data_IF_580454744275
#
_entry.id   IF_580454744275
#
_cell.length_a   1.000
_cell.length_b   1.000
_cell.length_c   1.000
_cell.angle_alpha   90.00
_cell.angle_beta   90.00
_cell.angle_gamma   90.00
#
_symmetry.space_group_name_H-M   'P 1'
#
loop_
_entity.id
_entity.type
_entity.pdbx_description
1 polymer ?
#
# COMPACT_ATOMS: atom_id res chain seq x y z
N UNK A 1 -23.78 -0.88 32.14
CA UNK A 1 -24.26 -1.88 30.76
C UNK A 1 -22.88 -1.85 30.33
N UNK A 2 -21.96 -3.16 30.46
CA UNK A 2 -20.93 -3.08 29.56
C UNK A 2 -21.16 -2.73 27.97
N UNK A 3 -21.11 -1.71 27.44
CA UNK A 3 -21.21 -1.50 25.75
C UNK A 3 -19.88 -2.28 25.17
N UNK A 4 -20.81 -3.21 24.64
CA UNK A 4 -20.27 -4.37 23.95
C UNK A 4 -19.44 -3.81 22.50
N UNK A 5 -18.11 -4.22 22.82
CA UNK A 5 -17.30 -3.45 21.64
C UNK A 5 -17.46 -3.81 20.55
N UNK A 6 -17.56 -3.60 19.27
CA UNK A 6 -17.76 -3.52 17.79
C UNK A 6 -16.42 -4.55 17.56
N UNK A 7 -16.28 -5.56 16.62
CA UNK A 7 -15.43 -6.19 15.85
C UNK A 7 -14.63 -5.34 14.95
N UNK A 8 -14.02 -5.49 13.92
CA UNK A 8 -13.63 -4.55 13.00
C UNK A 8 -12.52 -5.48 11.91
N UNK A 9 -13.15 -4.92 10.72
CA UNK A 9 -12.51 -6.19 9.52
C UNK A 9 -12.32 -4.80 8.97
N UNK A 10 -10.63 -4.70 8.61
CA UNK A 10 -10.27 -3.79 7.79
C UNK A 10 -10.05 -4.50 6.33
N UNK A 11 -10.63 -3.91 5.40
CA UNK A 11 -9.88 -4.74 4.12
C UNK A 11 -9.69 -3.49 2.84
N UNK A 12 -8.55 -3.95 2.61
CA UNK A 12 -7.64 -2.67 1.63
C UNK A 12 -7.66 -3.74 0.33
N UNK A 13 -8.52 -2.70 -0.94
CA UNK A 13 -8.28 -3.26 -2.14
C UNK A 13 -7.30 -2.08 -2.51
N UNK A 14 -5.87 -2.55 -3.44
CA UNK A 14 -5.27 -1.81 -4.06
C UNK A 14 -5.56 -1.18 -4.87
N UNK A 15 -4.91 -0.05 -4.76
CA UNK A 15 -5.35 1.06 -6.19
C UNK A 15 -7.03 1.61 -6.41
N UNK A 16 -8.07 1.21 -5.66
CA UNK A 16 -9.56 1.19 -5.77
C UNK A 16 -9.86 2.50 -5.28
N UNK A 17 -10.26 3.66 -6.90
CA UNK A 17 -9.93 4.92 -6.91
C UNK A 17 -11.80 4.80 -6.53
N UNK A 18 -11.64 5.98 -6.45
CA UNK A 18 -13.36 6.81 -5.59
C UNK A 18 -14.30 6.47 -6.94
N UNK A 19 -13.90 7.09 -8.01
CA UNK A 19 -14.61 6.92 -9.39
C UNK A 19 -15.31 5.46 -9.75
N UNK A 20 -14.58 4.47 -9.57
CA UNK A 20 -14.95 3.31 -10.02
C UNK A 20 -16.20 2.88 -8.67
N UNK A 21 -16.41 3.48 -7.69
CA UNK A 21 -17.73 3.39 -6.94
C UNK A 21 -18.48 3.90 -7.22
N UNK A 22 -18.14 5.35 -7.99
CA UNK A 22 -19.43 6.14 -8.17
C UNK A 22 -19.76 6.26 -9.43
N UNK A 23 -19.45 6.21 -10.24
CA UNK A 23 -19.02 6.11 -12.01
C UNK A 23 -19.30 4.38 -12.25
N UNK A 24 -19.81 3.54 -11.78
CA UNK A 24 -20.05 2.47 -11.89
C UNK A 24 -20.58 2.25 -13.76
N UNK A 25 -21.72 2.84 -14.28
CA UNK A 25 -22.26 2.79 -15.00
C UNK A 25 -21.38 2.85 -16.15
N UNK A 26 -20.56 3.93 -16.06
CA UNK A 26 -19.87 4.65 -17.35
C UNK A 26 -18.63 3.77 -17.25
N UNK A 27 -18.14 3.55 -16.34
CA UNK A 27 -16.76 2.33 -16.34
C UNK A 27 -17.44 1.24 -16.60
N UNK A 28 -18.59 0.64 -17.05
CA UNK A 28 -19.03 -1.18 -17.04
C UNK A 28 -18.46 -1.62 -15.85
N UNK A 29 -18.50 -1.26 -14.94
CA UNK A 29 -18.62 -2.57 -13.92
C UNK A 29 -19.91 -2.37 -12.83
N UNK A 30 -19.69 -3.47 -12.29
CA UNK A 30 -20.56 -3.86 -11.61
C UNK A 30 -20.22 -4.10 -9.92
N UNK A 31 -20.65 -3.32 -9.05
CA UNK A 31 -20.22 -4.02 -7.29
C UNK A 31 -21.19 -3.66 -6.21
N UNK A 32 -22.03 -4.52 -6.82
CA UNK A 32 -23.62 -4.84 -5.55
C UNK A 32 -23.46 -4.58 -4.06
N UNK A 33 -21.97 -5.36 -4.01
CA UNK A 33 -21.84 -5.47 -2.23
C UNK A 33 -21.47 -4.54 -2.36
N UNK A 34 -20.21 -3.76 -2.66
CA UNK A 34 -20.13 -2.70 -2.08
C UNK A 34 -21.00 -1.26 -2.28
N UNK A 35 -21.73 -1.58 -2.99
CA UNK A 35 -22.88 -0.85 -3.12
C UNK A 35 -23.99 -0.55 -2.44
N UNK A 36 -24.64 -1.79 -1.78
CA UNK A 36 -25.47 -2.56 -0.97
C UNK A 36 -24.95 -2.04 0.49
N UNK A 37 -23.91 -2.44 0.72
CA UNK A 37 -23.31 -2.55 2.14
C UNK A 37 -22.95 -1.09 2.40
N UNK A 38 -21.91 -0.24 1.84
CA UNK A 38 -21.19 0.70 1.66
C UNK A 38 -21.95 1.99 1.41
N UNK A 39 -22.20 2.33 0.21
CA UNK A 39 -22.89 3.61 -0.68
C UNK A 39 -24.13 3.41 0.06
N UNK A 40 -25.32 2.60 0.03
CA UNK A 40 -26.69 2.38 0.19
C UNK A 40 -26.62 2.72 2.01
N UNK A 41 -25.77 1.85 2.81
CA UNK A 41 -26.39 1.31 4.23
C UNK A 41 -25.29 1.98 4.88
N UNK A 42 -24.03 2.24 4.27
CA UNK A 42 -22.82 2.98 5.33
C UNK A 42 -22.70 4.92 5.15
N UNK A 43 -21.42 5.06 5.34
CA UNK A 43 -20.85 6.02 5.00
C UNK A 43 -19.38 5.82 4.32
N UNK A 44 -19.17 7.27 3.39
CA UNK A 44 -18.05 6.78 2.68
C UNK A 44 -17.56 8.48 1.96
N UNK A 45 -16.68 8.47 1.39
CA UNK A 45 -15.84 9.59 1.17
C UNK A 45 -15.67 9.65 0.15
N UNK A 46 -16.61 10.76 -0.33
CA UNK A 46 -17.00 10.72 -1.99
C UNK A 46 -16.02 11.36 -2.80
N UNK A 47 -15.88 12.65 -1.82
CA UNK A 47 -14.44 13.19 -1.89
C UNK A 47 -12.78 12.51 -2.18
N UNK A 48 -12.67 11.51 -2.02
CA UNK A 48 -12.02 10.93 -1.64
C UNK A 48 -10.75 10.73 -0.12
N UNK A 49 -9.87 9.69 -0.74
CA UNK A 49 -9.12 9.69 0.41
C UNK A 49 -7.40 11.12 0.06
N UNK A 50 -7.16 11.52 0.36
CA UNK A 50 -5.63 12.26 0.47
C UNK A 50 -4.53 11.02 0.89
N UNK A 51 -3.90 10.54 -0.16
CA UNK A 51 -2.96 9.68 0.13
C UNK A 51 -1.84 10.21 0.94
N UNK A 52 -0.89 9.08 1.37
CA UNK A 52 0.53 9.72 1.41
C UNK A 52 1.94 9.93 0.46
N UNK A 53 2.39 10.86 1.00
CA UNK A 53 3.79 10.99 0.30
C UNK A 53 4.87 10.26 0.72
N UNK A 54 5.59 9.26 -0.98
CA UNK A 54 4.77 8.95 -2.05
C UNK A 54 3.26 7.68 -2.02
N UNK A 55 2.71 8.13 -3.00
CA UNK A 55 1.58 7.60 -2.76
C UNK A 55 1.64 5.87 -3.35
N UNK A 56 2.68 5.40 -2.79
CA UNK A 56 2.96 3.85 -3.12
C UNK A 56 2.58 2.90 -1.95
N UNK A 57 2.31 1.62 -2.64
CA UNK A 57 1.64 0.47 -1.55
C UNK A 57 2.15 0.44 -0.33
N UNK A 58 3.25 -0.07 0.15
CA UNK A 58 3.77 -0.26 1.29
C UNK A 58 3.77 0.98 2.35
N UNK A 59 4.33 1.97 1.93
CA UNK A 59 4.36 3.42 2.47
C UNK A 59 2.73 3.69 3.15
N UNK A 60 2.07 3.60 2.28
CA UNK A 60 0.29 3.63 2.04
C UNK A 60 0.05 3.00 3.53
N UNK A 61 0.03 1.76 3.23
CA UNK A 61 -0.28 0.54 4.23
C UNK A 61 0.17 0.52 5.50
N UNK A 62 1.78 0.70 5.35
CA UNK A 62 1.78 1.40 6.82
C UNK A 62 1.73 2.61 7.44
N UNK A 63 1.04 3.33 6.63
CA UNK A 63 0.70 5.00 6.84
C UNK A 63 -0.74 4.47 7.60
N UNK A 64 -1.31 3.67 7.33
CA UNK A 64 -2.87 3.24 7.28
C UNK A 64 -2.98 2.68 8.36
N UNK A 65 -1.84 1.97 8.95
CA UNK A 65 -2.04 0.90 10.17
C UNK A 65 -1.45 1.45 11.11
N UNK A 66 -0.69 2.81 11.36
CA UNK A 66 -0.25 3.54 12.19
C UNK A 66 -0.98 4.80 12.38
N UNK A 67 -1.29 5.30 11.72
CA UNK A 67 -1.78 6.67 11.22
C UNK A 67 -1.19 8.11 11.63
N UNK A 68 0.73 7.80 11.00
CA UNK A 68 1.25 8.72 10.62
C UNK A 68 1.83 8.68 9.35
N UNK A 69 2.89 9.26 8.91
CA UNK A 69 3.61 9.49 7.65
C UNK A 69 4.58 9.24 7.82
N UNK A 70 5.19 8.55 6.20
CA UNK A 70 6.46 7.89 5.88
C UNK A 70 7.77 8.56 6.21
N UNK A 71 7.58 9.80 6.85
CA UNK A 71 8.92 10.54 7.41
C UNK A 71 8.85 10.22 8.75
N UNK A 72 8.00 9.48 9.22
CA UNK A 72 7.98 8.92 11.12
C UNK A 72 7.73 7.73 11.07
N UNK A 73 6.98 6.68 10.53
CA UNK A 73 7.74 4.82 10.41
C UNK A 73 8.51 4.61 9.53
N UNK A 74 9.33 5.49 8.72
CA UNK A 74 10.28 5.11 8.27
C UNK A 74 10.34 4.08 6.68
N UNK A 75 8.95 4.25 6.08
CA UNK A 75 8.74 2.63 5.15
C UNK A 75 8.34 3.83 4.19
N UNK A 76 9.74 4.64 2.92
CA UNK A 76 9.07 5.35 2.11
C UNK A 76 9.26 4.97 0.43
N UNK A 77 9.21 3.86 0.35
CA UNK A 77 9.73 2.90 -0.83
C UNK A 77 8.56 1.65 -0.96
N UNK A 78 8.45 0.85 -1.77
CA UNK A 78 8.13 -0.61 -1.99
C UNK A 78 9.66 -1.41 -1.82
N UNK A 79 10.63 -0.91 -2.38
CA UNK A 79 11.75 -1.47 -2.59
C UNK A 79 12.54 -1.15 -1.20
N UNK A 80 13.44 -1.86 -0.78
CA UNK A 80 14.65 -1.10 -0.36
C UNK A 80 15.85 -0.62 -1.11
N UNK A 81 16.29 0.72 -0.73
CA UNK A 81 17.49 1.77 -1.07
C UNK A 81 18.77 0.14 -1.61
N UNK A 82 19.34 -0.08 -2.69
CA UNK A 82 20.13 -0.70 -2.74
C UNK A 82 20.16 -0.91 -4.30
N UNK A 83 21.31 0.71 -4.67
CA UNK A 83 21.90 1.15 -5.91
C UNK A 83 22.72 -0.24 -6.19
N UNK A 84 23.55 -0.82 -5.71
CA UNK A 84 24.60 -2.32 -6.21
C UNK A 84 23.62 -3.40 -6.44
N UNK A 85 22.58 -3.31 -5.73
CA UNK A 85 21.91 -4.96 -6.67
C UNK A 85 22.34 -5.88 -5.57
N UNK A 86 22.47 -5.63 -3.93
CA UNK A 86 22.97 -7.08 -3.16
C UNK A 86 21.97 -7.21 -2.32
N UNK A 87 21.17 -6.23 -2.29
CA UNK A 87 19.25 -6.82 -1.84
C UNK A 87 18.45 -7.51 -2.88
N UNK A 88 19.08 -8.06 -3.61
CA UNK A 88 18.10 -8.77 -5.35
C UNK A 88 16.58 -8.48 -5.46
N UNK A 89 16.38 -6.87 -5.01
CA UNK A 89 15.09 -6.24 -5.31
C UNK A 89 14.22 -7.05 -3.87
N UNK A 90 14.75 -6.90 -2.86
CA UNK A 90 14.25 -6.99 -1.47
C UNK A 90 13.19 -6.03 -1.22
N UNK A 91 12.19 -5.98 -0.49
CA UNK A 91 11.17 -5.43 -0.51
C UNK A 91 11.37 -4.86 1.45
N UNK A 92 9.98 -3.64 1.97
CA UNK A 92 10.12 -3.16 2.26
C UNK A 92 8.98 -4.73 3.37
N UNK A 93 8.79 -5.93 3.61
CA UNK A 93 8.07 -6.67 4.15
C UNK A 93 7.77 -6.56 5.68
N UNK A 94 8.59 -6.12 6.18
CA UNK A 94 8.52 -5.62 8.03
C UNK A 94 7.80 -4.70 8.40
N UNK A 95 6.45 -4.67 9.31
CA UNK A 95 5.80 -3.72 10.26
C UNK A 95 7.16 -2.67 10.86
N UNK A 96 7.03 -1.32 10.39
CA UNK A 96 7.65 -0.40 11.15
C UNK A 96 7.94 -0.40 12.77
N UNK A 97 9.54 -0.70 13.30
CA UNK A 97 9.63 -0.52 14.70
C UNK A 97 9.38 0.96 15.54
N UNK A 98 9.58 1.84 14.56
CA UNK A 98 9.74 3.25 15.32
C UNK A 98 8.17 3.67 15.91
N UNK A 99 7.09 3.07 15.25
CA UNK A 99 5.42 3.55 15.71
C UNK A 99 4.64 2.36 16.28
N UNK A 100 3.41 2.28 17.16
CA UNK A 100 2.72 1.21 17.59
C UNK A 100 1.55 1.35 16.29
N UNK A 101 1.46 -0.39 15.53
CA UNK A 101 0.58 -0.31 15.10
C UNK A 101 -0.72 -0.79 15.65
N UNK A 102 -1.94 -0.63 14.32
CA UNK A 102 -3.18 -1.12 15.37
C UNK A 102 -3.54 -2.07 15.41
N UNK A 103 -2.68 -3.60 14.91
CA UNK A 103 -2.53 -4.64 15.12
C UNK A 103 -2.02 -4.71 16.79
N UNK A 104 -0.89 -3.65 17.13
CA UNK A 104 -0.48 -4.11 18.44
C UNK A 104 -1.33 -3.28 19.58
N UNK A 105 -1.82 -2.38 19.31
CA UNK A 105 -3.24 -1.22 19.94
C UNK A 105 -3.98 -2.27 20.66
N UNK A 106 -4.78 -2.89 19.32
CA UNK A 106 -5.80 -3.61 19.48
C UNK A 106 -5.70 -4.57 20.61
N UNK A 107 -5.01 -5.63 20.48
CA UNK A 107 -4.30 -6.46 21.07
C UNK A 107 -4.25 -6.17 22.67
N UNK A 108 -3.17 -4.82 22.72
CA UNK A 108 -3.35 -4.59 24.17
C UNK A 108 -4.49 -3.74 24.62
N UNK A 109 -5.60 -3.49 23.83
CA UNK A 109 -6.90 -3.01 24.56
C UNK A 109 -7.99 -4.27 24.81
N UNK A 110 -7.01 -5.82 24.31
CA UNK A 110 -8.00 -6.30 24.91
C UNK A 110 -9.02 -7.20 23.53
N UNK A 111 -8.91 -6.70 22.57
CA UNK A 111 -8.94 -7.87 21.02
C UNK A 111 -8.43 -8.77 20.91
N UNK A 112 -8.96 -9.69 20.12
CA UNK A 112 -8.20 -10.53 19.30
C UNK A 112 -7.48 -10.36 18.12
N UNK A 113 -6.20 -9.70 17.71
CA UNK A 113 -5.59 -8.85 16.99
C UNK A 113 -4.92 -9.68 15.52
N UNK A 114 -5.45 -9.16 14.33
CA UNK A 114 -4.97 -10.46 13.32
C UNK A 114 -4.81 -10.30 11.63
N UNK A 115 -4.33 -10.54 11.01
CA UNK A 115 -4.14 -10.26 10.04
C UNK A 115 -3.68 -11.02 8.72
N UNK A 116 -4.11 -11.12 7.34
CA UNK A 116 -3.95 -11.96 6.82
C UNK A 116 -3.64 -11.25 5.20
N UNK A 117 -2.29 -11.74 4.72
CA UNK A 117 -1.75 -11.12 3.64
C UNK A 117 -1.62 -9.32 3.58
N UNK A 118 -1.84 -8.79 4.40
CA UNK A 118 -1.33 -6.78 4.58
C UNK A 118 -0.27 -6.76 4.47
N UNK A 119 0.07 -5.99 3.25
CA UNK A 119 1.46 -5.02 3.42
C UNK A 119 1.83 -4.94 4.79
N UNK A 120 3.47 -4.94 4.46
CA UNK A 120 4.24 -4.66 5.72
C UNK A 120 3.45 -5.19 7.12
N UNK A 121 3.59 -6.64 7.20
CA UNK A 121 3.12 -7.47 8.27
C UNK A 121 4.03 -8.15 8.28
N UNK A 122 5.02 -8.20 8.09
CA UNK A 122 6.37 -9.37 8.77
C UNK A 122 6.42 -8.83 10.20
N UNK A 123 6.52 -9.48 11.37
CA UNK A 123 6.92 -9.24 12.64
C UNK A 123 5.98 -8.47 13.12
N UNK A 124 5.05 -8.17 12.80
CA UNK A 124 3.33 -7.04 13.22
C UNK A 124 3.31 -8.15 14.86
N UNK A 125 3.12 -7.20 15.59
CA UNK A 125 2.47 -7.94 16.83
C UNK A 125 0.81 -7.82 17.00
N UNK A 126 0.43 -8.76 16.02
CA UNK A 126 -0.76 -9.47 16.39
C UNK A 126 -0.92 -10.51 17.29
N UNK A 127 -2.26 -11.20 17.42
CA UNK A 127 -2.29 -12.96 17.80
C UNK A 127 -2.20 -13.76 16.77
N UNK A 128 -2.83 -13.56 15.88
CA UNK A 128 -2.26 -14.32 14.41
C UNK A 128 -2.23 -13.39 13.27
N UNK A 129 -0.78 -13.49 12.84
CA UNK A 129 -0.28 -12.91 11.66
C UNK A 129 0.22 -13.74 10.69
N UNK A 130 -0.82 -14.08 9.33
CA UNK A 130 -0.20 -14.67 8.20
C UNK A 130 0.42 -13.47 7.37
N UNK A 131 1.46 -12.22 7.79
CA UNK A 131 2.02 -11.91 6.14
C UNK A 131 1.95 -12.09 4.98
N UNK A 132 2.16 -10.58 4.29
CA UNK A 132 2.44 -11.01 2.72
C UNK A 132 3.77 -10.84 3.15
N UNK A 133 4.38 -11.75 2.11
CA UNK A 133 6.04 -12.12 1.99
C UNK A 133 6.04 -12.75 0.63
N UNK A 134 6.56 -12.08 -0.14
CA UNK A 134 7.47 -12.97 -1.67
C UNK A 134 8.74 -12.29 -1.92
N UNK A 135 9.08 -13.09 -2.97
CA UNK A 135 10.56 -12.90 -3.05
C UNK A 135 10.73 -12.77 -4.82
N UNK A 136 11.15 -12.05 -5.98
CA UNK A 136 11.79 -12.70 -7.07
C UNK A 136 11.93 -13.78 -7.33
N UNK A 137 11.52 -13.80 -8.23
CA UNK A 137 11.73 -15.41 -9.63
C UNK A 137 12.23 -16.80 -8.21
N UNK A 138 11.35 -16.67 -7.03
CA UNK A 138 11.41 -17.77 -6.29
C UNK A 138 10.21 -18.42 -6.15
N UNK A 139 9.97 -19.58 -5.75
CA UNK A 139 8.34 -20.05 -5.67
C UNK A 139 8.88 -20.88 -3.94
N UNK A 140 8.29 -19.77 -2.87
CA UNK A 140 8.53 -19.78 -1.76
C UNK A 140 7.55 -20.78 -1.22
N UNK A 141 8.22 -21.59 -0.56
CA UNK A 141 7.96 -22.97 0.54
C UNK A 141 6.85 -22.05 1.38
N UNK A 142 5.65 -22.96 1.77
CA UNK A 142 4.73 -22.63 2.72
C UNK A 142 5.57 -22.57 3.62
N UNK A 143 6.20 -23.63 4.34
CA UNK A 143 7.32 -23.18 4.83
C UNK A 143 7.68 -22.05 6.02
N UNK A 144 8.33 -20.75 4.98
CA UNK A 144 8.69 -19.68 4.51
C UNK A 144 7.77 -19.12 5.50
N UNK A 145 6.42 -19.02 4.94
CA UNK A 145 5.47 -18.02 5.45
C UNK A 145 5.15 -18.41 6.62
N UNK A 146 5.03 -19.72 7.11
CA UNK A 146 5.29 -20.54 8.24
C UNK A 146 5.91 -20.02 9.36
N UNK A 147 7.15 -19.50 8.96
CA UNK A 147 8.72 -19.09 10.01
C UNK A 147 8.28 -17.77 10.47
N UNK A 148 7.32 -16.87 9.33
CA UNK A 148 7.60 -15.56 9.38
C UNK A 148 5.68 -15.55 9.96
N UNK A 149 5.01 -16.31 10.21
CA UNK A 149 3.52 -16.34 11.37
C UNK A 149 3.97 -15.75 12.35
N UNK A 150 2.84 -15.67 12.80
CA UNK A 150 2.77 -15.21 14.20
C UNK A 150 1.02 -15.86 14.29
N UNK A 151 0.83 -17.36 15.61
CA UNK A 151 2.36 -17.98 15.88
C UNK A 151 2.57 -18.92 14.93
N UNK A 152 3.94 -19.54 15.01
CA UNK A 152 4.23 -20.34 13.84
C UNK A 152 3.83 -21.84 14.01
N UNK A 153 3.14 -22.14 13.40
CA UNK A 153 2.15 -23.03 12.81
C UNK A 153 1.15 -23.00 12.29
N UNK A 154 0.65 -21.08 12.14
CA UNK A 154 -0.11 -20.81 11.94
C UNK A 154 -0.68 -21.19 10.03
N UNK A 155 -0.17 -20.68 9.64
CA UNK A 155 0.24 -21.30 7.93
C UNK A 155 0.13 -22.44 7.37
N UNK A 156 0.22 -23.21 8.40
CA UNK A 156 0.80 -24.70 8.02
C UNK A 156 -0.89 -25.44 8.70
N UNK A 157 -1.01 -24.73 10.06
CA UNK A 157 -2.71 -25.37 10.54
C UNK A 157 -3.51 -24.80 9.14
N UNK A 158 -3.98 -23.55 8.18
CA UNK A 158 -4.91 -23.46 7.16
C UNK A 158 -4.18 -23.88 5.61
N UNK A 159 -3.17 -24.50 6.03
CA UNK A 159 -3.16 -25.38 4.48
C UNK A 159 -3.80 -26.84 4.27
N UNK A 160 -3.62 -27.06 5.57
CA UNK A 160 -4.41 -28.44 5.91
C UNK A 160 -5.66 -28.35 5.11
N UNK A 161 -6.53 -26.87 5.77
CA UNK A 161 -7.46 -27.37 4.99
C UNK A 161 -7.95 -26.60 3.64
N UNK A 162 -7.12 -25.63 3.29
CA UNK A 162 -6.99 -24.85 2.13
C UNK A 162 -6.61 -25.41 1.13
N UNK A 163 -5.82 -26.12 0.87
CA UNK A 163 -4.24 -26.73 0.43
C UNK A 163 -3.21 -25.80 0.39
N UNK A 164 -2.63 -25.79 -0.65
CA UNK A 164 -0.78 -25.00 -0.25
C UNK A 164 -1.48 -23.24 -0.91
N UNK A 165 -0.41 -22.71 0.39
CA UNK A 165 -0.69 -21.38 0.16
C UNK A 165 0.13 -21.08 -1.26
N UNK A 166 -0.34 -20.42 -2.48
CA UNK A 166 0.36 -20.37 -3.38
C UNK A 166 1.75 -19.33 -2.90
N UNK A 167 2.81 -19.24 -4.02
CA UNK A 167 3.83 -18.95 -3.85
C UNK A 167 3.79 -17.49 -3.66
N UNK A 168 4.34 -17.05 -2.23
CA UNK A 168 4.19 -15.14 -2.06
C UNK A 168 3.24 -14.49 -2.52
N UNK A 169 1.83 -15.05 -2.33
CA UNK A 169 0.69 -14.33 -2.32
C UNK A 169 0.82 -13.45 -4.24
N UNK A 170 0.83 -14.54 -5.00
CA UNK A 170 0.21 -13.82 -5.88
C UNK A 170 -0.39 -12.84 -6.65
N UNK A 171 -0.25 -11.84 -6.89
CA UNK A 171 -1.30 -10.22 -7.25
C UNK A 171 -2.07 -10.91 -8.39
N UNK A 172 -2.47 -11.87 -8.88
CA UNK A 172 -3.86 -12.31 -9.30
C UNK A 172 -4.61 -12.46 -8.83
N UNK A 173 -5.87 -12.28 -9.37
CA UNK A 173 -7.59 -12.75 -9.28
C UNK A 173 -7.19 -14.56 -8.27
N UNK A 174 -6.40 -15.51 -8.89
CA UNK A 174 -6.07 -16.67 -8.33
C UNK A 174 -5.87 -16.35 -6.91
N UNK A 175 -4.66 -15.16 -6.62
CA UNK A 175 -4.10 -14.90 -5.46
C UNK A 175 -5.08 -14.55 -4.36
N UNK A 176 -5.80 -13.48 -4.70
CA UNK A 176 -7.19 -12.62 -4.09
C UNK A 176 -7.88 -13.89 -4.18
N UNK A 177 -8.52 -14.88 -4.57
CA UNK A 177 -9.06 -16.01 -4.12
C UNK A 177 -8.58 -16.57 -2.88
N UNK A 178 -7.38 -16.64 -2.79
CA UNK A 178 -6.73 -17.72 -1.71
C UNK A 178 -6.83 -16.70 -0.68
N UNK A 179 -6.56 -15.24 -0.77
CA UNK A 179 -6.61 -14.36 0.62
C UNK A 179 -7.71 -14.30 1.01
N UNK A 180 -9.14 -14.11 0.10
CA UNK A 180 -10.63 -14.53 0.22
C UNK A 180 -10.39 -15.72 1.58
N UNK A 181 -10.00 -16.83 1.07
CA UNK A 181 -10.03 -18.53 1.76
C UNK A 181 -9.68 -18.33 2.91
N UNK A 182 -8.47 -17.85 3.21
CA UNK A 182 -7.57 -17.85 4.40
C UNK A 182 -8.07 -16.64 5.49
N UNK A 183 -8.27 -15.35 4.75
CA UNK A 183 -9.32 -14.41 5.41
C UNK A 183 -10.82 -15.19 6.11
N UNK A 184 -11.51 -15.84 5.98
CA UNK A 184 -12.41 -16.67 5.84
C UNK A 184 -12.42 -17.52 6.41
N UNK A 185 -11.03 -18.31 6.41
CA UNK A 185 -10.93 -19.38 7.20
C UNK A 185 -10.04 -18.86 8.88
N UNK A 186 -9.75 -17.69 9.13
CA UNK A 186 -9.24 -17.07 10.12
C UNK A 186 -10.59 -16.59 10.79
N UNK A 187 -11.07 -15.91 10.06
CA UNK A 187 -12.25 -15.57 10.96
C UNK A 187 -13.53 -16.46 11.21
N UNK A 188 -13.65 -17.89 10.98
CA UNK A 188 -14.22 -18.87 11.48
C UNK A 188 -13.91 -20.30 12.82
N UNK A 189 -12.13 -19.87 12.37
CA UNK A 189 -11.43 -20.30 13.17
C UNK A 189 -10.79 -20.53 14.38
N UNK A 190 -10.08 -18.84 14.47
CA UNK A 190 -9.26 -17.75 15.16
C UNK A 190 -10.31 -17.27 15.84
N UNK A 191 -11.47 -16.05 15.14
CA UNK A 191 -11.50 -14.95 15.59
C UNK A 191 -13.40 -15.35 15.76
N UNK A 192 -14.07 -16.21 16.10
CA UNK A 192 -15.42 -16.67 15.98
C UNK A 192 -15.63 -15.98 17.60
N UNK A 193 -16.12 -14.55 17.78
CA UNK A 193 -16.30 -13.88 19.42
C UNK A 193 -16.99 -14.74 20.01
N UNK A 194 -18.60 -15.70 19.58
CA UNK A 194 -19.30 -16.90 20.33
C UNK A 194 -18.28 -17.90 20.69
N UNK A 195 -17.60 -18.09 20.13
CA UNK A 195 -16.24 -19.21 21.14
C UNK A 195 -15.51 -18.77 21.88
N UNK A 196 -14.88 -17.34 21.35
CA UNK A 196 -13.65 -16.55 22.33
C UNK A 196 -13.79 -15.70 23.24
N UNK A 197 -15.31 -15.04 23.27
CA UNK A 197 -15.75 -14.34 23.97
C UNK A 197 -15.28 -12.82 23.96
N UNK A 198 -14.51 -12.80 23.00
CA UNK A 198 -13.76 -11.17 22.95
C UNK A 198 -13.98 -10.94 21.20
N UNK A 199 -13.88 -9.37 20.91
CA UNK A 199 -14.07 -8.85 19.99
C UNK A 199 -12.89 -8.47 19.56
N UNK A 200 -12.23 -8.54 17.87
CA UNK A 200 -11.44 -9.08 16.78
C UNK A 200 -11.32 -7.52 16.28
N UNK A 201 -10.07 -7.54 15.89
CA UNK A 201 -9.47 -6.50 14.76
C UNK A 201 -8.82 -7.58 13.67
N UNK A 202 -9.23 -7.83 12.19
CA UNK A 202 -8.44 -8.64 11.07
C UNK A 202 -8.36 -7.48 9.61
N UNK A 203 -7.25 -7.20 9.72
CA UNK A 203 -6.50 -6.65 8.16
C UNK A 203 -6.59 -7.59 7.21
N UNK A 204 -7.36 -7.35 6.08
CA UNK A 204 -6.75 -7.71 4.79
C UNK A 204 -6.73 -7.33 3.86
N UNK A 205 -6.23 -7.86 2.62
CA UNK A 205 -5.72 -7.00 1.40
C UNK A 205 -6.09 -7.94 0.16
N UNK A 206 -6.37 -7.14 -0.76
CA UNK A 206 -6.20 -7.66 -2.18
C UNK A 206 -5.71 -6.66 -3.05
N UNK A 207 -4.80 -7.87 -3.89
CA UNK A 207 -4.23 -6.81 -4.56
C UNK A 207 -4.46 -6.58 -6.60
N UNK A 208 -5.26 -7.40 -7.28
CA UNK A 208 -5.12 -8.05 -8.47
C UNK A 208 -5.96 -6.78 -9.38
N UNK A 209 -6.44 -5.65 -9.29
CA UNK A 209 -7.36 -5.18 -9.32
C UNK A 209 -6.06 -4.54 -9.69
N UNK A 210 -5.04 -3.56 -8.69
CA UNK A 210 -3.98 -2.97 -8.95
C UNK A 210 -3.08 -3.26 -10.20
N UNK A 211 -2.62 -5.34 -10.18
CA UNK A 211 -1.88 -5.57 -10.97
C UNK A 211 -2.40 -5.60 -12.17
N UNK A 212 -3.88 -5.83 -12.74
CA UNK A 212 -4.61 -6.07 -13.86
C UNK A 212 -4.35 -4.26 -14.75
N UNK A 213 -4.56 -3.32 -13.27
CA UNK A 213 -4.13 -2.24 -14.42
C UNK A 213 -2.68 -1.74 -14.51
N UNK A 214 -2.03 -1.81 -13.75
CA UNK A 214 -0.54 -2.26 -14.15
C UNK A 214 -0.47 -3.01 -15.53
N UNK A 215 -0.89 -3.71 -15.89
CA UNK A 215 -0.58 -4.99 -16.92
C UNK A 215 -1.81 -3.92 -17.91
N UNK A 216 -2.78 -4.13 -18.16
CA UNK A 216 -3.71 -4.25 -18.99
C UNK A 216 -4.03 -2.08 -19.40
N UNK A 217 -4.31 -1.48 -18.45
CA UNK A 217 -4.61 -0.02 -18.33
C UNK A 217 -5.41 0.36 -16.64
N UNK A 218 -5.40 1.42 -16.25
CA UNK A 218 -6.68 1.72 -15.14
C UNK A 218 -8.23 1.22 -15.97
N UNK A 219 -8.20 1.54 -16.99
CA UNK A 219 -10.03 1.70 -17.31
C UNK A 219 -10.10 0.34 -17.92
N UNK A 220 -9.26 -0.72 -18.06
CA UNK A 220 -9.04 -1.94 -18.66
C UNK A 220 -10.68 -3.12 -18.25
N UNK A 221 -10.71 -3.85 -19.15
CA UNK A 221 -11.86 -4.72 -19.16
C UNK A 221 -11.86 -5.48 -17.74
N UNK A 222 -10.11 -6.16 -17.98
CA UNK A 222 -9.24 -7.02 -17.03
C UNK A 222 -9.44 -6.34 -15.37
N UNK A 223 -8.87 -4.81 -15.55
CA UNK A 223 -9.07 -4.41 -13.92
C UNK A 223 -10.58 -4.55 -13.55
N UNK A 224 -11.92 -4.26 -14.18
CA UNK A 224 -12.92 -3.91 -13.85
C UNK A 224 -13.50 -5.45 -13.30
N UNK A 225 -13.25 -6.33 -14.15
CA UNK A 225 -13.23 -7.99 -13.80
C UNK A 225 -12.75 -8.31 -12.79
N UNK A 226 -11.23 -8.14 -12.48
CA UNK A 226 -11.04 -8.30 -11.36
C UNK A 226 -11.76 -7.65 -10.22
N UNK A 227 -11.91 -5.90 -10.12
CA UNK A 227 -12.65 -5.60 -9.04
C UNK A 227 -14.05 -6.25 -8.79
N UNK A 228 -14.91 -6.79 -9.81
CA UNK A 228 -16.12 -7.72 -9.53
C UNK A 228 -15.64 -8.53 -8.89
N UNK A 229 -14.98 -9.86 -9.08
CA UNK A 229 -14.40 -10.70 -8.47
C UNK A 229 -14.17 -10.24 -6.97
N UNK A 230 -13.51 -9.24 -6.65
CA UNK A 230 -13.38 -8.85 -5.48
C UNK A 230 -14.39 -8.02 -4.92
N UNK A 231 -15.50 -7.79 -5.04
CA UNK A 231 -16.54 -7.43 -4.67
C UNK A 231 -17.45 -8.68 -3.86
N UNK A 232 -17.30 -9.56 -4.82
CA UNK A 232 -18.21 -10.82 -4.69
C UNK A 232 -17.32 -11.67 -3.29
N UNK A 233 -16.00 -11.55 -3.60
CA UNK A 233 -15.39 -11.74 -1.84
C UNK A 233 -15.52 -10.99 -0.72
N UNK A 234 -15.73 -9.59 -0.75
CA UNK A 234 -15.85 -8.89 0.22
C UNK A 234 -17.65 -8.62 0.56
N UNK A 235 -18.63 -9.32 -0.37
CA UNK A 235 -20.07 -9.71 -0.03
C UNK A 235 -19.96 -10.92 1.17
N UNK A 236 -19.11 -11.78 0.38
CA UNK A 236 -18.76 -13.13 1.45
C UNK A 236 -18.60 -13.05 2.67
N UNK A 237 -17.02 -12.20 2.79
CA UNK A 237 -16.38 -12.10 3.76
C UNK A 237 -17.24 -11.13 5.30
N UNK A 238 -17.98 -10.31 4.86
CA UNK A 238 -18.96 -9.44 5.31
C UNK A 238 -19.91 -10.26 5.79
N UNK A 239 -20.23 -11.30 5.35
CA UNK A 239 -21.72 -11.93 5.77
C UNK A 239 -20.93 -13.33 6.83
N UNK A 240 -20.11 -13.77 6.64
CA UNK A 240 -19.14 -14.64 7.50
C UNK A 240 -18.74 -13.78 9.12
N UNK A 241 -18.26 -12.67 8.72
CA UNK A 241 -17.86 -11.82 9.86
C UNK A 241 -19.44 -11.61 10.71
N UNK A 242 -20.20 -10.86 9.95
CA UNK A 242 -21.64 -10.74 10.75
C UNK A 242 -22.23 -12.09 11.50
N UNK A 243 -22.25 -13.17 10.77
CA UNK A 243 -22.39 -14.31 11.70
C UNK A 243 -21.40 -15.10 12.71
N UNK A 244 -20.41 -14.55 12.76
CA UNK A 244 -19.48 -15.05 14.37
C UNK A 244 -19.41 -13.99 15.26
N UNK A 245 -19.34 -13.12 15.00
CA UNK A 245 -19.44 -11.47 15.85
C UNK A 245 -21.02 -11.08 16.23
N UNK A 246 -21.76 -12.28 16.27
CA UNK A 246 -23.38 -11.35 16.37
C UNK A 246 -23.82 -10.35 16.15
N UNK A 247 -23.35 -9.69 14.49
CA UNK A 247 -23.97 -8.93 14.22
C UNK A 247 -23.50 -7.63 14.80
N UNK A 248 -22.61 -7.43 15.86
CA UNK A 248 -21.17 -6.76 16.71
C UNK A 248 -20.20 -6.33 15.86
N UNK A 249 -20.49 -5.79 14.27
CA UNK A 249 -19.06 -5.60 13.63
C UNK A 249 -19.12 -4.31 12.55
N UNK A 250 -18.02 -3.71 12.58
CA UNK A 250 -17.54 -2.59 11.54
C UNK A 250 -16.82 -3.21 10.72
N UNK A 251 -17.27 -3.04 9.33
CA UNK A 251 -16.38 -3.73 8.28
C UNK A 251 -15.83 -1.92 7.61
N UNK A 252 -14.57 -1.63 7.50
CA UNK A 252 -13.91 -0.72 6.89
C UNK A 252 -13.18 -1.03 5.31
N UNK A 253 -13.53 -0.63 4.45
CA UNK A 253 -13.04 -0.64 3.49
C UNK A 253 -12.33 0.34 2.99
N UNK A 254 -11.39 0.29 2.37
CA UNK A 254 -10.30 1.50 1.86
C UNK A 254 -9.16 0.91 0.49
N UNK A 255 -8.80 1.87 0.23
CA UNK A 255 -7.62 1.52 -0.86
C UNK A 255 -6.34 2.06 -0.24
N UNK A 256 -5.09 2.32 -0.92
CA UNK A 256 -3.72 2.74 -0.29
C UNK A 256 -3.86 4.03 -1.45
N UNK A 257 -4.01 4.15 -2.41
CA UNK A 257 -3.83 4.99 -3.58
C UNK A 257 -4.67 5.10 -4.49
N UNK A 258 -4.77 5.69 -5.52
CA UNK A 258 -5.11 5.61 -6.69
C UNK A 258 -4.09 5.02 -8.07
N UNK A 259 -4.20 5.08 -8.98
CA UNK A 259 -3.43 5.02 -10.24
C UNK A 259 -3.96 5.98 -11.62
N UNK A 260 -2.46 6.29 -12.04
CA UNK A 260 -3.02 6.97 -13.74
C UNK A 260 -2.28 6.00 -15.03
N UNK A 261 -2.75 6.38 -16.16
CA UNK A 261 -2.03 5.48 -17.17
C UNK A 261 -0.77 6.09 -17.34
N UNK A 262 0.44 5.55 -17.70
CA UNK A 262 1.82 5.41 -17.82
C UNK A 262 1.97 5.57 -19.72
N UNK A 263 2.67 6.70 -19.95
CA UNK A 263 2.86 7.16 -20.78
C UNK A 263 3.79 7.02 -21.34
N UNK A 264 5.45 7.22 -20.48
CA UNK A 264 6.58 7.62 -20.70
C UNK A 264 7.12 7.00 -19.24
N UNK A 265 8.73 6.31 -20.08
CA UNK A 265 9.84 6.10 -18.87
C UNK A 265 10.87 6.70 -18.97
N UNK A 266 10.92 7.48 -17.75
CA UNK A 266 12.57 8.70 -17.43
C UNK A 266 13.56 7.81 -16.38
N UNK A 267 14.91 7.72 -17.12
CA UNK A 267 15.73 7.15 -16.25
C UNK A 267 16.75 8.01 -15.86
N UNK A 268 16.40 8.96 -14.33
CA UNK A 268 17.78 10.39 -14.30
C UNK A 268 19.33 9.62 -14.11
N UNK A 269 19.09 8.32 -13.64
CA UNK A 269 20.40 7.29 -13.35
C UNK A 269 21.14 7.31 -14.45
N UNK A 270 20.73 7.78 -15.93
CA UNK A 270 21.41 7.60 -17.35
C UNK A 270 22.35 9.15 -17.79
N UNK A 271 21.73 9.93 -17.05
CA UNK A 271 22.13 11.46 -16.97
C UNK A 271 23.25 11.15 -15.40
N UNK A 272 23.16 11.04 -14.46
CA UNK A 272 24.41 10.21 -13.44
C UNK A 272 25.37 9.77 -14.18
N UNK A 273 25.14 8.84 -14.87
CA UNK A 273 26.32 7.90 -14.84
C UNK A 273 27.00 8.52 -16.56
N UNK A 274 26.50 9.28 -17.19
CA UNK A 274 27.04 10.03 -18.48
C UNK A 274 27.83 11.47 -17.69
N UNK A 275 27.24 11.94 -16.64
CA UNK A 275 28.04 13.23 -15.67
C UNK A 275 29.15 12.03 -14.64
N UNK A 276 29.90 10.28 -15.07
CA UNK A 276 30.29 10.32 -14.36
C UNK A 276 30.30 9.72 -12.77
N UNK A 277 28.85 9.86 -12.47
CA UNK A 277 28.30 10.15 -10.93
C UNK A 277 27.94 8.62 -10.46
N UNK A 278 27.79 7.59 -11.64
CA UNK A 278 27.16 6.21 -11.34
C UNK A 278 28.38 5.07 -12.38
N UNK A 279 29.38 4.45 -11.88
CA UNK A 279 29.76 3.59 -12.67
C UNK A 279 29.36 1.95 -12.45
N UNK A 280 29.47 1.32 -13.87
CA UNK A 280 28.51 0.00 -13.75
C UNK A 280 29.72 -0.74 -15.05
N UNK A 281 28.97 -2.11 -14.90
CA UNK A 281 30.11 -2.95 -16.24
C UNK A 281 29.38 -3.24 -17.07
N UNK A 282 29.84 -3.72 -17.95
CA UNK A 282 28.99 -4.39 -19.51
C UNK A 282 27.61 -5.24 -19.46
N UNK A 283 27.54 -5.85 -18.51
CA UNK A 283 25.87 -6.43 -17.59
C UNK A 283 24.98 -5.55 -17.16
N UNK A 284 25.19 -3.97 -17.10
CA UNK A 284 25.11 -2.83 -16.48
C UNK A 284 24.95 -2.89 -15.20
N UNK A 285 25.31 -3.45 -14.28
CA UNK A 285 25.41 -4.23 -12.71
C UNK A 285 26.40 -2.34 -12.07
N UNK A 286 25.87 -2.07 -11.34
CA UNK A 286 26.69 -0.89 -10.91
C UNK A 286 27.70 -1.30 -9.61
N UNK A 287 28.78 -0.59 -10.22
CA UNK A 287 29.91 -0.91 -9.44
C UNK A 287 30.19 0.08 -8.52
N UNK A 288 30.24 1.39 -8.48
CA UNK A 288 30.30 2.26 -8.19
C UNK A 288 29.26 3.15 -7.79
N UNK A 289 29.12 4.13 -7.16
CA UNK A 289 28.31 5.32 -7.16
C UNK A 289 28.00 6.40 -6.41
N UNK A 290 28.35 7.79 -6.64
CA UNK A 290 28.24 9.14 -6.01
C UNK A 290 26.92 9.54 -5.44
N UNK A 291 26.13 9.37 -6.54
CA UNK A 291 24.85 9.54 -6.30
C UNK A 291 23.44 8.54 -6.98
N UNK A 292 22.72 8.51 -6.14
CA UNK A 292 21.44 7.12 -7.27
C UNK A 292 19.83 7.53 -6.76
N UNK A 293 19.29 7.75 -7.93
CA UNK A 293 18.02 7.86 -8.56
C UNK A 293 17.25 6.61 -7.91
N UNK A 294 16.50 6.06 -6.86
CA UNK A 294 15.96 4.85 -6.40
C UNK A 294 13.82 5.21 -7.06
N UNK A 295 14.13 4.95 -7.98
CA UNK A 295 12.42 4.44 -8.09
C UNK A 295 11.39 4.37 -7.22
N UNK A 296 10.12 5.36 -7.29
CA UNK A 296 9.03 5.07 -5.99
C UNK A 296 7.96 5.02 -7.13
N UNK A 297 7.90 4.43 -8.45
CA UNK A 297 6.63 4.95 -9.43
C UNK A 297 6.52 6.31 -10.38
N UNK A 298 5.81 7.31 -10.01
CA UNK A 298 5.99 9.07 -10.36
C UNK A 298 6.69 9.66 -9.55
N UNK A 299 7.53 9.15 -8.76
CA UNK A 299 8.51 10.18 -8.01
C UNK A 299 9.93 8.67 -7.39
N UNK A 300 10.86 9.54 -7.58
CA UNK A 300 12.50 8.72 -7.24
C UNK A 300 12.97 9.28 -5.98
N UNK A 301 13.28 8.90 -4.99
CA UNK A 301 14.31 9.33 -3.98
C UNK A 301 15.86 9.52 -4.67
N UNK A 302 16.25 10.60 -4.57
CA UNK A 302 18.27 10.99 -4.52
C UNK A 302 18.78 10.57 -3.40
N UNK A 303 19.79 9.91 -3.33
CA UNK A 303 20.72 9.82 -2.32
C UNK A 303 22.18 10.05 -3.00
N UNK A 304 22.95 11.00 -2.16
CA UNK A 304 24.02 10.80 -1.85
C UNK A 304 24.98 9.87 -1.45
N UNK A 305 25.85 9.32 -1.76
CA UNK A 305 26.87 8.18 -1.13
C UNK A 305 27.03 9.04 -0.06
N UNK A 306 28.41 10.25 -0.25
CA UNK A 306 28.64 10.77 0.66
C UNK A 306 28.29 12.40 0.61
N UNK A 307 26.91 12.67 1.82
CA UNK A 307 26.69 13.94 2.26
C UNK A 307 27.19 14.80 2.29
N UNK A 308 28.45 14.55 2.84
CA UNK A 308 29.45 15.98 3.06
C UNK A 308 30.59 16.21 1.71
N UNK A 309 30.04 15.28 0.79
CA UNK A 309 30.65 15.70 -0.74
C UNK A 309 30.24 16.72 -1.72
N UNK A 310 30.55 18.11 -0.69
CA UNK A 310 29.99 19.27 -1.56
C UNK A 310 30.10 19.70 -3.31
N UNK A 311 31.50 19.05 -3.38
CA UNK A 311 31.34 18.66 -5.41
C UNK A 311 30.62 18.22 -5.62
N UNK A 312 30.00 17.05 -5.42
CA UNK A 312 29.35 15.91 -5.77
C UNK A 312 27.96 16.53 -5.75
N UNK A 313 27.65 17.44 -4.43
CA UNK A 313 26.28 18.01 -4.51
C UNK A 313 25.99 19.06 -5.42
N UNK A 314 26.92 20.07 -5.48
CA UNK A 314 26.56 20.61 -6.52
C UNK A 314 26.22 20.36 -7.53
N UNK A 315 27.10 19.87 -8.29
CA UNK A 315 26.94 18.87 -9.35
C UNK A 315 25.73 18.29 -9.86
N UNK A 316 24.69 17.68 -9.01
CA UNK A 316 23.80 17.07 -8.82
C UNK A 316 22.73 18.01 -9.04
N UNK A 317 22.79 18.92 -7.87
CA UNK A 317 21.76 20.62 -7.76
C UNK A 317 22.11 21.07 -9.56
N UNK A 318 22.90 20.96 -10.28
CA UNK A 318 23.05 21.58 -11.06
C UNK A 318 22.26 20.67 -12.16
N UNK A 319 22.76 19.04 -12.27
CA UNK A 319 21.59 18.86 -13.18
C UNK A 319 20.05 18.29 -12.93
N UNK A 320 19.54 18.71 -11.46
CA UNK A 320 18.19 18.60 -11.00
C UNK A 320 17.72 19.58 -11.47
N UNK A 321 18.41 20.84 -11.44
CA UNK A 321 17.46 22.00 -11.71
C UNK A 321 17.53 21.98 -13.37
N UNK A 322 18.61 21.82 -14.15
CA UNK A 322 18.51 21.42 -16.12
C UNK A 322 17.63 20.58 -16.11
N UNK A 323 16.93 19.36 -15.40
CA UNK A 323 15.84 18.65 -15.38
C UNK A 323 14.59 19.62 -15.11
N UNK A 324 14.62 20.59 -14.39
CA UNK A 324 13.53 21.06 -14.02
C UNK A 324 13.08 22.11 -14.61
N UNK A 325 14.18 22.27 -15.64
CA UNK A 325 13.69 23.43 -16.44
C UNK A 325 13.42 23.22 -17.71
N UNK A 326 14.03 21.78 -17.87
CA UNK A 326 13.72 21.33 -19.16
C UNK A 326 12.11 20.92 -20.11
N UNK A 327 11.36 21.46 -19.86
CA UNK A 327 9.78 20.86 -20.56
C UNK A 327 9.63 19.52 -20.41
N UNK A 328 10.84 19.15 -21.26
CA UNK A 328 10.31 17.61 -21.64
C UNK A 328 11.01 16.61 -21.36
N UNK A 329 11.73 17.03 -19.49
CA UNK A 329 11.78 15.75 -19.09
C UNK A 329 11.19 14.85 -18.78
N UNK A 330 9.67 15.16 -18.27
CA UNK A 330 8.86 14.91 -17.46
C UNK A 330 8.88 14.83 -16.35
N UNK A 331 9.45 15.93 -15.46
CA UNK A 331 10.24 16.39 -14.14
C UNK A 331 9.03 17.34 -13.83
N UNK A 332 8.37 17.26 -12.61
CA UNK A 332 7.27 18.60 -12.27
C UNK A 332 7.95 19.29 -11.25
N UNK A 333 8.80 18.85 -10.18
CA UNK A 333 9.16 19.18 -9.12
C UNK A 333 10.64 18.28 -8.95
N UNK A 334 11.63 19.20 -7.98
CA UNK A 334 12.22 18.91 -7.76
C UNK A 334 12.99 19.25 -6.15
N UNK A 335 11.99 18.07 -5.07
CA UNK A 335 11.85 18.68 -3.81
C UNK A 335 13.83 18.21 -3.14
N UNK A 336 14.04 19.61 -2.11
CA UNK A 336 15.22 19.19 -0.74
C UNK A 336 14.71 18.08 -0.33
N UNK A 337 15.68 18.07 0.80
CA UNK A 337 15.34 17.47 2.21
C UNK A 337 14.43 17.64 3.21
N UNK A 338 14.32 19.21 3.60
CA UNK A 338 13.43 19.98 4.27
C UNK A 338 11.79 19.81 3.31
N UNK A 339 11.72 20.21 2.44
CA UNK A 339 10.52 20.23 1.60
C UNK A 339 9.83 17.93 1.43
N UNK A 340 10.97 17.26 1.50
CA UNK A 340 10.47 16.30 1.49
C UNK A 340 9.73 15.72 2.96
N UNK A 341 10.53 16.28 3.76
CA UNK A 341 9.31 15.73 5.56
C UNK A 341 8.87 16.68 5.20
N UNK A 342 8.54 17.83 5.04
CA UNK A 342 7.44 18.41 5.23
C UNK A 342 6.20 18.42 4.42
N UNK A 343 6.29 17.20 3.46
CA UNK A 343 5.11 16.42 2.82
C UNK A 343 5.16 15.25 3.35
N UNK A 344 5.78 15.14 4.97
CA UNK A 344 5.83 13.68 5.50
C UNK A 344 6.38 11.94 4.77
N UNK A 345 7.26 12.64 3.48
CA UNK A 345 7.96 11.41 2.53
C UNK A 345 9.17 11.45 2.91
N UNK A 346 10.25 10.42 2.13
CA UNK A 346 11.12 10.15 1.81
C UNK A 346 12.20 10.79 3.21
N UNK A 347 12.14 10.15 3.98
CA UNK A 347 13.12 10.75 5.37
C UNK A 347 14.94 10.85 4.78
N UNK A 348 15.10 10.26 4.18
CA UNK A 348 16.59 9.61 3.74
C UNK A 348 17.36 10.27 2.40
N UNK A 349 15.77 10.51 1.55
CA UNK A 349 16.32 11.58 0.66
C UNK A 349 17.21 12.85 1.03
N UNK A 350 18.56 13.13 -0.08
CA UNK A 350 18.93 14.33 0.05
C UNK A 350 18.01 14.92 -0.85
N UNK A 351 17.19 14.49 -2.19
CA UNK A 351 16.88 15.30 -2.99
C UNK A 351 15.35 13.99 -3.38
N UNK A 352 14.37 14.43 -3.96
CA UNK A 352 13.06 13.73 -4.60
C UNK A 352 12.47 14.55 -6.23
N UNK A 353 12.84 13.65 -7.04
CA UNK A 353 12.06 14.08 -7.98
C UNK A 353 10.86 13.64 -8.52
N UNK A 354 9.50 14.59 -8.72
CA UNK A 354 8.06 14.46 -8.85
C UNK A 354 8.04 14.49 -10.37
N UNK A 355 7.73 13.36 -10.84
CA UNK A 355 7.57 13.20 -12.24
C UNK A 355 5.72 14.09 -13.02
N UNK A 356 5.91 14.12 -14.10
CA UNK A 356 4.48 14.86 -14.77
C UNK A 356 3.85 13.85 -14.50
N UNK A 357 2.57 13.77 -15.18
CA UNK A 357 1.09 13.02 -15.11
C UNK A 357 1.70 12.11 -15.97
N UNK A 358 1.69 10.73 -16.28
CA UNK A 358 1.65 9.45 -17.37
C UNK A 358 3.52 9.33 -17.14
N UNK A 359 4.53 9.64 -16.77
CA UNK A 359 5.70 9.73 -16.60
C UNK A 359 6.28 8.60 -15.43
N UNK A 360 6.75 7.57 -15.47
CA UNK A 360 7.55 6.61 -14.59
C UNK A 360 9.36 6.32 -14.65
N UNK A 361 9.33 6.90 -13.55
CA UNK A 361 10.79 6.73 -13.24
C UNK A 361 11.38 5.79 -12.98
N UNK A 362 12.03 5.27 -13.15
CA UNK A 362 13.01 3.70 -13.78
C UNK A 362 14.72 4.30 -12.82
N UNK A 363 15.38 2.89 -12.56
CA UNK A 363 16.36 3.20 -12.11
C UNK A 363 17.31 2.37 -13.59
N UNK A 364 17.03 2.59 -14.97
CA UNK A 364 18.07 2.22 -15.50
C UNK A 364 19.60 3.39 -15.76
N UNK A 365 20.41 2.57 -15.98
CA UNK A 365 22.02 3.33 -15.70
C UNK A 365 22.18 3.69 -17.39
N UNK A 366 21.61 3.24 -18.26
CA UNK A 366 22.10 3.03 -19.50
C UNK A 366 20.82 3.09 -20.77
N UNK A 367 21.04 3.45 -21.83
CA UNK A 367 20.09 4.13 -22.93
C UNK A 367 19.60 5.34 -23.27
N UNK A 368 18.47 5.61 -23.84
CA UNK A 368 17.78 6.97 -23.55
C UNK A 368 16.85 7.12 -21.93
N UNK A 369 17.31 8.51 -21.94
CA UNK A 369 17.00 9.04 -20.85
C UNK A 369 15.60 9.19 -20.60
N UNK A 370 14.87 9.23 -21.74
CA UNK A 370 13.12 9.37 -22.10
C UNK A 370 12.77 8.39 -23.52
N UNK A 371 12.04 7.16 -22.92
CA UNK A 371 11.21 6.72 -23.93
C UNK A 371 9.52 6.33 -23.63
N UNK A 372 9.23 6.05 -24.92
CA UNK A 372 7.70 5.46 -24.89
C UNK A 372 7.31 4.15 -24.84
N UNK A 373 8.64 3.64 -24.80
CA UNK A 373 8.42 2.06 -24.81
C UNK A 373 8.15 1.32 -23.03
N UNK A 374 6.74 1.79 -22.38
CA UNK A 374 6.52 1.54 -21.02
C UNK A 374 6.27 0.06 -21.09
N UNK A 375 6.45 -0.79 -19.95
CA UNK A 375 6.58 -1.65 -18.89
C UNK A 375 5.33 -1.91 -18.61
N UNK A 376 4.98 -0.86 -17.34
CA UNK A 376 3.26 -1.12 -17.19
C UNK A 376 2.35 -0.13 -17.77
N UNK A 377 1.29 -0.60 -17.80
CA UNK A 377 0.22 0.67 -18.74
C UNK A 377 0.07 1.39 -17.81
N UNK A 378 -0.63 1.60 -16.53
CA UNK A 378 -0.54 2.33 -15.47
C UNK A 378 0.46 1.92 -14.03
N UNK A 379 0.31 3.19 -13.47
CA UNK A 379 1.15 3.13 -12.61
C UNK A 379 0.59 4.30 -11.09
N UNK A 380 1.32 4.75 -10.36
CA UNK A 380 1.56 4.98 -8.61
C UNK A 380 2.52 5.45 -8.73
N UNK A 381 2.46 6.27 -7.57
CA UNK A 381 3.93 6.53 -6.22
C UNK A 381 4.08 8.14 -7.32
N UNK A 382 2.71 8.72 -7.44
CA UNK A 382 2.98 10.48 -8.35
C UNK A 382 2.98 11.65 -6.99
N UNK A 383 3.12 12.63 -6.88
CA UNK A 383 2.32 13.30 -6.04
C UNK A 383 0.43 13.34 -5.81
N UNK A 384 0.67 13.15 -4.17
CA UNK A 384 -0.12 13.05 -3.13
C UNK A 384 -1.65 14.09 -3.83
N UNK A 385 -1.28 15.11 -4.24
CA UNK A 385 -1.83 16.56 -4.99
C UNK A 385 -2.79 15.70 -6.13
N UNK A 386 -2.34 15.05 -6.35
CA UNK A 386 -2.99 14.12 -8.15
C UNK A 386 -4.78 13.76 -7.70
N UNK A 387 -5.37 14.18 -8.23
CA UNK A 387 -6.50 13.54 -8.11
C UNK A 387 -6.69 12.68 -8.21
N UNK A 388 -5.71 11.72 -9.14
CA UNK A 388 -6.02 10.52 -9.70
C UNK A 388 -5.36 9.75 -8.91
N UNK A 389 -4.43 10.31 -7.45
CA UNK A 389 -3.93 9.45 -6.53
C UNK A 389 -4.73 9.24 -5.53
N UNK A 390 -5.26 9.72 -5.59
CA UNK A 390 -7.02 9.65 -4.51
C UNK A 390 -7.73 7.86 -4.35
N UNK A 391 -7.25 7.64 -2.83
CA UNK A 391 -7.68 6.40 -2.50
C UNK A 391 -9.47 6.37 -2.41
N UNK A 392 -9.69 5.55 -1.71
CA UNK A 392 -11.24 5.31 -1.31
C UNK A 392 -10.77 4.86 0.03
N UNK A 393 -12.58 5.14 0.60
CA UNK A 393 -12.79 5.29 2.10
C UNK A 393 -14.22 4.43 2.35
N UNK A 394 -14.23 4.00 3.12
CA UNK A 394 -16.06 3.10 3.62
C UNK A 394 -15.70 2.85 4.93
N UNK A 395 -17.20 2.77 5.22
CA UNK A 395 -17.51 1.94 6.62
C UNK A 395 -19.25 1.86 6.23
N UNK A 396 -19.15 0.19 6.94
CA UNK A 396 -20.49 -0.08 7.10
C UNK A 396 -20.54 -0.64 8.21
N UNK A 397 -21.35 -0.70 9.66
CA UNK A 397 -22.09 -1.78 10.34
C UNK A 397 -22.39 -0.88 11.47
N UNK A 398 -22.00 -1.70 12.66
CA UNK A 398 -22.82 -1.63 14.47
C UNK A 398 -22.87 0.09 14.52
N UNK A 399 -23.73 0.59 14.87
CA UNK A 399 -23.42 1.92 14.76
C UNK A 399 -22.91 3.40 14.22
N UNK A 400 -22.57 2.46 12.74
CA UNK A 400 -22.34 3.20 11.88
C UNK A 400 -23.35 4.03 11.00
N UNK A 401 -23.37 5.70 10.67
CA UNK A 401 -24.40 6.13 10.52
C UNK A 401 -24.26 5.73 8.55
N UNK A 402 -25.14 6.79 7.91
CA UNK A 402 -25.01 6.77 6.08
C UNK A 402 -24.81 7.95 5.52
N UNK A 403 -24.07 7.96 4.64
CA UNK A 403 -23.62 8.97 3.73
C UNK A 403 -22.79 9.15 3.83
N UNK A 404 -22.61 10.56 2.63
CA UNK A 404 -21.20 11.12 2.20
C UNK A 404 -20.51 11.76 3.57
N UNK A 405 -19.02 11.57 3.81
CA UNK A 405 -18.45 12.00 4.89
C UNK A 405 -17.39 13.27 3.95
N UNK A 406 -17.12 13.76 2.78
CA UNK A 406 -16.80 14.50 2.65
C UNK A 406 -15.19 13.56 1.92
N UNK A 407 -14.01 14.39 2.25
CA UNK A 407 -12.51 13.20 2.34
C UNK A 407 -12.28 13.66 3.62
N UNK A 408 -11.20 13.27 3.62
CA UNK A 408 -9.88 12.55 5.14
C UNK A 408 -8.76 12.40 4.05
N UNK A 409 -7.78 12.14 5.67
CA UNK A 409 -6.39 11.63 4.76
C UNK A 409 -5.99 10.29 5.32
N UNK A 410 -5.28 9.61 4.82
CA UNK A 410 -4.91 8.55 4.48
C UNK A 410 -4.31 7.61 6.40
N UNK A 411 -3.73 9.21 6.81
CA UNK A 411 -3.35 8.42 8.40
C UNK A 411 -4.59 8.52 9.36
N UNK A 412 -5.97 9.80 8.72
CA UNK A 412 -6.96 9.18 9.54
C UNK A 412 -7.54 8.09 9.86
N UNK A 413 -7.15 6.98 9.30
CA UNK A 413 -7.79 5.35 9.55
C UNK A 413 -7.20 5.07 10.01
N UNK A 414 -6.30 4.98 10.96
CA UNK A 414 -6.00 3.78 12.25
C UNK A 414 -6.40 5.10 13.08
N UNK A 415 -6.47 5.93 13.27
CA UNK A 415 -7.30 6.41 14.49
C UNK A 415 -8.11 6.53 14.70
N UNK A 416 -9.23 6.55 13.37
CA UNK A 416 -10.83 6.23 13.38
C UNK A 416 -10.94 4.85 13.46
N UNK A 417 -10.21 3.67 13.69
CA UNK A 417 -10.75 2.66 13.60
C UNK A 417 -10.04 2.82 15.27
N UNK A 418 -9.19 3.10 16.00
CA UNK A 418 -9.27 2.61 17.04
C UNK A 418 -10.31 3.69 17.78
N UNK A 419 -10.54 4.45 17.55
CA UNK A 419 -11.69 4.83 18.38
C UNK A 419 -13.28 5.01 18.00
N UNK A 420 -13.06 3.96 16.84
CA UNK A 420 -14.80 3.00 17.11
C UNK A 420 -14.03 1.48 17.86
N UNK A 421 -13.17 1.23 18.23
CA UNK A 421 -12.55 0.40 19.22
C UNK A 421 -12.48 0.35 20.72
N UNK A 422 -12.54 1.68 20.83
CA UNK A 422 -13.15 2.24 21.71
C UNK A 422 -11.63 2.34 22.63
N UNK A 423 -10.26 3.36 21.75
CA UNK A 423 -9.31 3.27 22.35
C UNK A 423 -8.48 4.36 21.78
N UNK A 424 -7.62 4.66 22.36
CA UNK A 424 -6.44 5.72 21.29
C UNK A 424 -5.26 5.30 20.94
N UNK A 425 -4.47 6.00 19.75
CA UNK A 425 -3.66 6.26 19.24
C UNK A 425 -2.96 6.89 19.23
N UNK A 426 -2.03 7.05 19.99
CA UNK A 426 -1.51 8.90 20.80
C UNK A 426 0.01 9.00 20.01
N UNK A 427 0.02 8.66 19.65
CA UNK A 427 1.42 8.81 18.54
C UNK A 427 0.79 9.20 17.01
N UNK A 428 -0.71 9.00 16.72
CA UNK A 428 -1.06 9.13 15.19
C UNK A 428 -1.10 10.70 14.81
N UNK A 429 -0.84 11.14 13.66
CA UNK A 429 -0.59 12.33 13.53
C UNK A 429 -1.75 12.70 12.71
N UNK A 430 -2.59 11.96 12.34
CA UNK A 430 -4.02 11.44 12.02
C UNK A 430 -5.03 11.62 13.03
N UNK A 431 -6.53 12.29 12.50
CA UNK A 431 -7.52 12.42 13.58
C UNK A 431 -8.44 11.30 13.43
N UNK A 432 -9.30 10.74 14.36
CA UNK A 432 -10.70 10.15 14.02
C UNK A 432 -11.88 11.25 13.23
N UNK A 433 -12.22 10.72 12.39
CA UNK A 433 -13.28 11.13 11.96
C UNK A 433 -14.75 11.51 12.52
N UNK A 434 -15.15 10.23 13.72
CA UNK A 434 -16.36 9.88 13.99
C UNK A 434 -15.95 10.41 16.00
#
# INVERSE_FOLDING_TARGET
MNILKPSVLLISVDALKPEFLFNQKDLNVELPNLTHYFLENGVYAADGVKSVFPTFTYPCHQSMITGVNPSVHGISNNIIFDPEGKRKGAWHWFASKNVETLWEAAKRNGYVSASVAFPTSVGAKGDYIVPEFWWDNSELDSAFIDAISNPQGLAAEMEKELGRFPNGLNLTDQGDEQRYKATDWMLKNKLNTKQNGKPFFLSTYFASFDENAHVHGVYSKEAAQSLEKIDFMIGKMIETAKKISSEEIVVCLVSDHGSLDNCYNISPNVIFAKANLITFNEEEKVLDWKVWSQRAGGTAEIRLKNAQDVETRKRVENILQELLEDENSGILEVLNHDQCIHRGGFPQADYVLVSKKGYEIRNNVTGPYCTNQVYQKAQHGYSEEFEEMKASFMLWGKDIGKGNIGGLHLIDIAPTLAKIMGFEMKQAQGRAIF
#
